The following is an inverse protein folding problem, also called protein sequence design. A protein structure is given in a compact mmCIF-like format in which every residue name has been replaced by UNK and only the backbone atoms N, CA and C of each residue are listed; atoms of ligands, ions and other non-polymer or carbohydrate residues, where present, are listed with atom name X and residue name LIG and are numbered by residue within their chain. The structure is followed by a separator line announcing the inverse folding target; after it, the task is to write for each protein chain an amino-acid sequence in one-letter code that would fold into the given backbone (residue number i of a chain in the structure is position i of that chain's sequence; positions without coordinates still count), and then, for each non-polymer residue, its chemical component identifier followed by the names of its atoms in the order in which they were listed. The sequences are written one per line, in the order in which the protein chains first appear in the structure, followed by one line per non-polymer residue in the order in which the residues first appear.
data_IF_951925784219
#
_entry.id   IF_951925784219
#
_cell.length_a   1.000
_cell.length_b   1.000
_cell.length_c   1.000
_cell.angle_alpha   90.00
_cell.angle_beta   90.00
_cell.angle_gamma   90.00
#
_symmetry.space_group_name_H-M   'P 1'
#
loop_
_entity.id
_entity.type
_entity.pdbx_description
1 polymer ?
#
# COMPACT_ATOMS: atom_id res chain seq x y z
N UNK A 1 60.89 0.06 13.12
CA UNK A 1 59.61 0.44 14.27
C UNK A 1 58.55 1.24 14.17
N UNK A 2 57.31 0.97 13.31
CA UNK A 2 56.70 1.75 12.82
C UNK A 2 55.02 1.26 13.77
N UNK A 3 54.70 2.58 14.64
CA UNK A 3 53.48 1.95 15.15
C UNK A 3 52.41 2.83 13.78
N UNK A 4 51.41 1.87 14.15
CA UNK A 4 50.47 2.18 12.65
C UNK A 4 49.38 3.09 14.47
N UNK A 5 48.89 4.15 13.29
CA UNK A 5 47.58 5.27 13.68
C UNK A 5 46.38 4.47 13.76
N UNK A 6 45.86 3.87 15.07
CA UNK A 6 44.95 3.61 14.70
C UNK A 6 43.24 5.08 14.65
N UNK A 7 43.47 5.24 13.08
CA UNK A 7 42.27 6.29 13.06
C UNK A 7 40.93 5.64 13.93
N UNK A 8 40.95 6.31 14.72
CA UNK A 8 39.49 6.49 15.54
C UNK A 8 38.49 7.07 14.20
N UNK A 9 37.97 6.24 13.56
CA UNK A 9 36.27 6.87 13.09
C UNK A 9 35.43 6.83 14.26
N UNK A 10 35.25 8.19 14.93
CA UNK A 10 33.86 8.15 15.41
C UNK A 10 32.55 8.47 14.37
N UNK A 11 31.90 7.26 14.57
CA UNK A 11 30.70 6.97 13.87
C UNK A 11 29.31 7.05 14.62
N UNK A 12 28.96 8.47 14.78
CA UNK A 12 27.61 8.26 14.88
C UNK A 12 26.26 9.04 13.96
N UNK A 13 26.53 8.25 13.09
CA UNK A 13 25.88 8.29 11.89
C UNK A 13 25.92 7.03 11.12
N UNK A 14 26.55 5.96 11.83
CA UNK A 14 26.77 4.69 10.56
C UNK A 14 25.27 3.47 11.10
N UNK A 15 25.03 4.00 12.23
CA UNK A 15 24.02 3.14 12.60
C UNK A 15 22.72 3.38 11.78
N UNK A 16 22.11 4.49 11.19
CA UNK A 16 21.16 4.34 9.92
C UNK A 16 21.30 3.71 8.68
N UNK A 17 22.48 4.04 8.44
CA UNK A 17 23.09 3.86 6.90
C UNK A 17 23.45 2.21 7.26
N UNK A 18 24.15 1.37 8.15
CA UNK A 18 24.13 -0.12 8.18
C UNK A 18 22.49 -0.63 8.47
N UNK A 19 21.49 0.36 8.85
CA UNK A 19 20.58 -0.53 9.00
C UNK A 19 19.57 -0.29 8.02
N UNK A 20 19.99 1.16 7.29
CA UNK A 20 19.41 1.25 5.56
C UNK A 20 19.49 -0.46 4.91
N UNK A 21 21.02 -0.08 4.51
CA UNK A 21 21.90 -1.34 3.85
C UNK A 21 21.31 -3.11 4.55
N UNK A 22 21.29 -3.11 5.66
CA UNK A 22 20.47 -4.56 5.84
C UNK A 22 19.14 -4.36 5.95
N UNK A 23 18.81 -3.59 5.91
CA UNK A 23 16.96 -3.82 5.44
C UNK A 23 16.53 -3.93 3.75
N UNK A 24 17.71 -3.29 3.25
CA UNK A 24 18.03 -3.40 1.68
C UNK A 24 17.98 -4.95 1.42
N UNK A 25 18.65 -5.68 2.35
CA UNK A 25 18.99 -7.59 2.27
C UNK A 25 18.28 -7.84 2.33
N UNK A 26 17.04 -7.80 2.90
CA UNK A 26 16.06 -8.19 3.57
C UNK A 26 14.90 -8.68 2.11
N UNK A 27 14.88 -9.80 1.49
CA UNK A 27 13.87 -10.03 0.83
C UNK A 27 12.55 -11.14 1.19
N UNK A 28 12.47 -11.31 2.65
CA UNK A 28 11.21 -12.18 2.65
C UNK A 28 10.72 -11.35 4.30
N UNK A 29 9.55 -10.96 5.07
CA UNK A 29 8.90 -10.44 5.61
C UNK A 29 8.80 -11.23 6.90
N UNK A 30 8.73 -11.01 7.72
CA UNK A 30 8.17 -11.87 8.91
C UNK A 30 7.82 -10.85 10.27
N UNK A 31 7.30 -11.75 11.33
CA UNK A 31 6.67 -10.54 12.38
C UNK A 31 7.93 -9.82 13.00
N UNK A 32 8.98 -10.37 12.64
CA UNK A 32 10.42 -9.78 13.62
C UNK A 32 10.93 -9.18 12.41
N UNK A 33 10.83 -8.90 11.38
CA UNK A 33 11.62 -8.09 10.71
C UNK A 33 10.70 -6.84 10.05
N UNK A 34 9.44 -7.18 10.33
CA UNK A 34 8.92 -6.51 9.72
C UNK A 34 8.46 -4.72 9.92
N UNK A 35 8.89 -4.74 11.01
CA UNK A 35 9.10 -2.99 11.39
C UNK A 35 10.46 -2.52 11.59
N UNK A 36 11.29 -3.13 11.05
CA UNK A 36 12.51 -2.82 11.18
C UNK A 36 12.62 -2.66 9.51
N UNK A 37 11.77 -3.42 8.48
CA UNK A 37 11.98 -2.31 6.83
C UNK A 37 11.34 -1.66 6.79
N UNK A 38 9.77 -1.57 7.68
CA UNK A 38 9.45 -0.34 7.65
C UNK A 38 10.34 0.79 8.02
N UNK A 39 10.77 0.57 9.13
CA UNK A 39 11.64 2.18 9.44
C UNK A 39 12.88 2.14 8.32
N UNK A 40 13.23 1.34 7.87
CA UNK A 40 14.60 1.39 7.73
C UNK A 40 15.19 1.44 6.12
N UNK A 41 13.94 0.65 5.47
CA UNK A 41 13.41 0.95 3.76
C UNK A 41 13.69 2.30 3.52
N UNK A 42 14.79 2.86 2.55
CA UNK A 42 14.18 3.89 1.87
C UNK A 42 13.13 4.00 0.63
N UNK A 43 12.54 3.24 0.61
CA UNK A 43 10.98 3.03 -0.36
C UNK A 43 9.98 3.33 0.71
N UNK A 44 10.24 3.12 2.20
CA UNK A 44 8.81 3.20 3.02
C UNK A 44 9.35 4.17 4.31
N UNK A 45 10.49 4.48 4.10
CA UNK A 45 10.74 5.57 5.34
C UNK A 45 10.50 6.73 4.92
N UNK A 46 10.34 7.07 3.60
CA UNK A 46 10.08 8.45 3.57
C UNK A 46 8.21 8.78 3.18
N UNK A 47 7.72 7.62 3.91
CA UNK A 47 6.51 7.29 3.86
C UNK A 47 5.38 8.12 5.14
N UNK A 48 4.88 8.88 4.64
CA UNK A 48 4.23 9.39 6.69
C UNK A 48 3.43 8.38 7.64
N UNK A 49 2.37 7.18 6.29
CA UNK A 49 1.74 6.01 7.07
C UNK A 49 2.12 4.76 5.83
N UNK A 50 2.65 3.97 6.63
CA UNK A 50 2.70 2.66 6.04
C UNK A 50 1.96 1.26 6.79
N UNK A 51 1.04 0.67 6.28
CA UNK A 51 0.44 -0.50 6.98
C UNK A 51 0.26 -1.37 5.88
N UNK A 52 0.14 -2.86 6.50
CA UNK A 52 0.04 -4.14 5.82
C UNK A 52 -1.78 -4.22 5.56
N UNK A 53 -1.80 -4.35 4.43
CA UNK A 53 -3.02 -4.97 3.95
C UNK A 53 -2.94 -6.58 4.04
N UNK A 54 -3.47 -7.15 4.71
CA UNK A 54 -3.92 -9.11 4.32
C UNK A 54 -5.29 -9.05 3.87
N UNK A 55 -5.50 -9.89 2.55
CA UNK A 55 -6.73 -10.12 1.78
C UNK A 55 -6.76 -11.69 1.52
N UNK A 56 -7.70 -12.21 1.50
CA UNK A 56 -8.46 -13.43 1.29
C UNK A 56 -7.84 -13.80 -0.20
N UNK A 57 -7.85 -13.11 -1.28
CA UNK A 57 -7.41 -12.47 -2.58
C UNK A 57 -5.59 -12.79 -2.92
N UNK A 58 -4.44 -13.55 -1.38
CA UNK A 58 -4.03 -13.74 -1.62
C UNK A 58 -2.47 -12.88 -0.85
N UNK A 59 -1.35 -13.33 -1.00
CA UNK A 59 -0.18 -12.19 -0.23
C UNK A 59 -0.33 -10.94 0.32
N UNK A 60 -0.07 -10.75 1.60
CA UNK A 60 0.17 -9.37 1.87
C UNK A 60 0.72 -8.29 1.07
N UNK A 61 0.62 -6.98 1.07
CA UNK A 61 0.85 -5.72 0.40
C UNK A 61 1.24 -5.01 1.69
N UNK A 62 2.34 -4.02 1.17
CA UNK A 62 2.76 -2.60 1.76
C UNK A 62 1.59 -1.88 1.00
N UNK A 63 1.24 -0.74 2.38
CA UNK A 63 0.35 0.19 1.88
C UNK A 63 0.46 1.21 2.10
N UNK A 64 1.15 2.45 1.27
CA UNK A 64 1.30 3.48 1.62
C UNK A 64 0.44 4.55 1.26
N UNK A 65 0.59 5.87 1.64
CA UNK A 65 -1.06 6.94 1.98
C UNK A 65 0.26 8.14 0.60
N UNK A 66 0.81 8.19 0.13
CA UNK A 66 1.42 9.08 -1.07
C UNK A 66 1.38 8.26 -1.97
N UNK A 67 1.51 8.36 -3.33
CA UNK A 67 1.87 7.82 -4.36
C UNK A 67 3.79 7.86 -4.42
N UNK A 68 3.81 6.52 -5.09
CA UNK A 68 5.83 6.15 -5.08
C UNK A 68 6.20 7.31 -6.12
N UNK A 69 7.05 7.65 -6.10
CA UNK A 69 7.99 8.60 -7.27
C UNK A 69 8.27 7.89 -8.53
N UNK A 70 8.76 7.49 -9.61
CA UNK A 70 9.05 6.69 -10.41
C UNK A 70 11.02 6.25 -9.92
N UNK A 71 11.42 6.77 -9.20
CA UNK A 71 12.56 6.44 -8.88
C UNK A 71 12.85 5.75 -7.56
N UNK A 72 11.65 5.12 -6.77
CA UNK A 72 11.02 4.51 -6.04
C UNK A 72 10.81 3.22 -6.01
N UNK A 73 11.51 2.20 -5.79
CA UNK A 73 11.45 0.88 -5.27
C UNK A 73 9.34 0.49 -5.09
N UNK A 74 9.25 -0.52 -5.82
CA UNK A 74 7.73 -0.82 -6.48
C UNK A 74 7.46 -1.96 -5.23
N UNK A 75 8.63 -2.22 -4.16
CA UNK A 75 8.85 -3.78 -3.56
C UNK A 75 9.65 -3.18 -2.19
N UNK A 76 9.01 -3.50 -0.92
CA UNK A 76 9.85 -3.56 0.08
C UNK A 76 9.99 -4.95 0.87
N UNK A 77 10.73 -5.52 1.27
CA UNK A 77 11.47 -6.63 1.82
C UNK A 77 10.70 -7.62 0.90
N UNK A 78 10.58 -7.72 -0.34
CA UNK A 78 9.96 -9.00 -0.67
C UNK A 78 8.31 -8.46 -1.17
N UNK A 79 8.01 -7.55 -0.56
CA UNK A 79 6.26 -7.34 -0.55
C UNK A 79 6.42 -6.35 -1.36
N UNK A 80 4.99 -6.23 -2.21
CA UNK A 80 4.80 -5.56 -2.83
C UNK A 80 4.41 -3.96 -2.36
N UNK A 81 4.61 -3.24 -2.46
CA UNK A 81 3.74 -1.28 -2.48
C UNK A 81 3.17 -0.97 -3.33
N UNK A 82 1.96 -0.83 -2.64
CA UNK A 82 0.34 -0.43 -3.20
C UNK A 82 0.19 1.02 -2.91
N UNK A 83 -0.16 2.49 -3.09
CA UNK A 83 -0.69 3.48 -3.18
C UNK A 83 -2.04 3.11 -2.73
N UNK A 84 -2.93 3.69 -1.16
CA UNK A 84 -3.94 4.23 -1.01
C UNK A 84 -4.47 5.45 -1.08
N UNK A 85 -5.56 5.97 -1.39
CA UNK A 85 -5.35 7.56 -1.64
C UNK A 85 -5.98 7.74 0.28
N UNK A 86 -5.14 8.25 0.53
CA UNK A 86 -4.97 9.49 2.35
C UNK A 86 -5.72 10.19 2.41
N UNK A 87 -6.78 10.23 1.86
CA UNK A 87 -8.03 11.51 1.56
C UNK A 87 -9.03 10.57 2.52
N UNK A 88 -8.94 9.29 2.42
CA UNK A 88 -10.18 8.69 3.36
C UNK A 88 -9.91 9.06 4.53
N UNK A 89 -9.30 9.66 4.84
CA UNK A 89 -9.76 10.19 6.59
C UNK A 89 -10.06 11.42 6.98
N UNK A 90 -11.14 11.85 5.74
CA UNK A 90 -11.78 13.00 6.34
C UNK A 90 -13.23 12.70 6.14
N UNK A 91 -13.64 11.69 5.59
CA UNK A 91 -15.28 11.38 5.74
C UNK A 91 -15.76 9.76 5.80
N UNK A 92 -14.86 8.86 5.91
CA UNK A 92 -15.17 7.44 6.29
C UNK A 92 -15.00 6.96 7.60
N UNK A 93 -16.10 7.00 8.17
CA UNK A 93 -15.52 6.23 9.98
C UNK A 93 -15.25 4.48 9.43
N UNK A 94 -13.97 4.23 9.93
CA UNK A 94 -12.89 3.21 10.36
C UNK A 94 -13.98 2.24 10.14
N UNK A 95 -14.19 1.54 8.59
CA UNK A 95 -14.38 0.10 8.43
C UNK A 95 -14.36 -0.05 7.11
N UNK A 96 -14.09 -1.39 6.83
CA UNK A 96 -14.09 -1.72 5.32
C UNK A 96 -15.15 -0.94 4.63
N UNK A 97 -14.94 0.05 3.75
CA UNK A 97 -15.79 0.69 2.69
C UNK A 97 -17.25 0.30 3.19
N UNK A 98 -17.50 1.55 4.10
CA UNK A 98 -19.06 1.65 4.04
C UNK A 98 -19.63 2.11 3.22
N UNK A 99 -20.39 1.28 2.11
CA UNK A 99 -20.92 1.56 0.56
C UNK A 99 -22.24 2.72 1.03
N UNK A 100 -22.05 4.05 0.07
CA UNK A 100 -22.71 5.06 0.25
C UNK A 100 -24.12 4.18 0.21
N UNK A 101 -24.23 2.93 -0.16
CA UNK A 101 -25.34 2.40 -0.29
C UNK A 101 -25.31 0.98 0.24
N UNK A 102 -25.19 0.21 1.93
CA UNK A 102 -24.92 -0.71 2.02
C UNK A 102 -25.52 -2.17 1.79
N UNK A 103 -26.99 -1.45 1.66
CA UNK A 103 -28.03 -2.21 1.05
C UNK A 103 -28.12 -2.35 -0.13
N UNK A 104 -27.93 -1.74 -1.00
CA UNK A 104 -27.52 -1.93 -2.92
C UNK A 104 -26.41 -2.39 -2.83
N UNK A 105 -25.37 -2.77 -2.20
CA UNK A 105 -24.19 -3.32 -3.05
C UNK A 105 -24.43 -4.41 -2.62
N UNK A 106 -25.35 -5.29 -1.58
CA UNK A 106 -25.33 -6.90 -1.93
C UNK A 106 -26.39 -7.08 -2.04
N UNK A 107 -27.38 -6.33 -3.29
CA UNK A 107 -28.22 -6.86 -4.19
C UNK A 107 -27.72 -7.01 -5.62
N UNK A 108 -26.51 -5.95 -5.70
CA UNK A 108 -25.30 -6.14 -6.77
C UNK A 108 -24.36 -7.03 -7.10
N UNK A 109 -23.66 -7.72 -5.95
CA UNK A 109 -22.98 -8.42 -5.90
C UNK A 109 -23.13 -9.62 -4.76
N UNK A 110 -23.08 -10.66 -5.19
CA UNK A 110 -23.23 -11.75 -4.64
C UNK A 110 -22.07 -12.18 -3.87
N UNK A 111 -20.84 -12.03 -4.13
CA UNK A 111 -19.59 -12.61 -4.01
C UNK A 111 -18.53 -11.26 -3.73
N UNK A 112 -17.57 -11.36 -2.92
CA UNK A 112 -16.37 -10.25 -3.04
C UNK A 112 -15.64 -10.07 -4.18
N UNK A 113 -15.69 -8.96 -4.32
CA UNK A 113 -14.86 -8.63 -5.75
C UNK A 113 -13.39 -8.49 -5.47
N UNK A 114 -12.49 -9.49 -6.20
CA UNK A 114 -10.95 -9.40 -6.25
C UNK A 114 -10.07 -8.35 -6.61
N UNK A 115 -9.64 -7.56 -5.51
CA UNK A 115 -9.21 -6.16 -5.99
C UNK A 115 -7.86 -6.49 -7.29
N UNK A 116 -6.90 -7.76 -7.09
CA UNK A 116 -6.16 -7.93 -8.20
C UNK A 116 -6.65 -8.88 -9.21
N UNK A 117 -8.15 -8.67 -9.69
CA UNK A 117 -8.13 -8.66 -10.75
C UNK A 117 -9.22 -7.63 -11.85
N UNK A 118 -9.08 -8.04 -12.81
CA UNK A 118 -9.83 -7.07 -13.80
C UNK A 118 -11.34 -7.42 -13.71
N UNK A 119 -12.34 -6.61 -13.17
CA UNK A 119 -13.68 -6.26 -13.09
C UNK A 119 -14.19 -7.52 -14.04
N UNK A 120 -15.18 -8.38 -13.88
CA UNK A 120 -16.05 -9.09 -15.29
C UNK A 120 -17.05 -7.88 -15.46
N UNK A 121 -17.92 -8.63 -16.72
CA UNK A 121 -18.42 -7.54 -17.34
C UNK A 121 -20.17 -7.64 -16.65
N UNK A 122 -20.13 -8.36 -15.67
CA UNK A 122 -21.43 -8.60 -14.46
C UNK A 122 -21.21 -7.44 -13.68
N UNK A 123 -19.34 -7.94 -12.71
CA UNK A 123 -19.26 -6.67 -12.12
C UNK A 123 -19.47 -5.00 -12.79
N UNK A 124 -19.38 -4.65 -13.99
CA UNK A 124 -19.05 -3.29 -14.83
C UNK A 124 -20.75 -2.71 -14.82
N UNK A 125 -21.41 -4.21 -14.85
CA UNK A 125 -23.18 -4.29 -15.35
C UNK A 125 -23.60 -3.67 -13.97
N UNK A 126 -23.56 -4.49 -13.25
CA UNK A 126 -23.92 -3.97 -11.51
C UNK A 126 -23.64 -2.31 -11.04
N UNK A 127 -22.28 -1.84 -11.20
CA UNK A 127 -22.02 -0.94 -10.91
C UNK A 127 -22.30 0.23 -11.97
N UNK A 128 -22.30 0.37 -12.85
CA UNK A 128 -23.31 0.92 -14.17
C UNK A 128 -24.48 1.43 -14.26
N UNK A 129 -25.47 0.39 -13.11
CA UNK A 129 -26.59 0.35 -12.27
C UNK A 129 -26.47 0.86 -10.96
N UNK A 130 -25.35 0.76 -10.21
CA UNK A 130 -25.27 1.70 -9.35
C UNK A 130 -24.74 3.11 -9.61
N UNK A 131 -23.99 3.22 -10.33
CA UNK A 131 -23.72 4.80 -10.18
C UNK A 131 -23.37 5.27 -12.24
N UNK A 132 -24.86 5.61 -12.39
CA UNK A 132 -25.35 5.64 -13.81
C UNK A 132 -24.69 6.58 -14.52
N UNK A 133 -24.42 7.35 -13.52
CA UNK A 133 -23.51 9.07 -14.15
C UNK A 133 -21.82 9.08 -14.32
N UNK A 134 -21.07 7.65 -13.63
CA UNK A 134 -19.74 7.32 -13.73
C UNK A 134 -19.39 7.26 -14.93
N UNK A 135 -18.10 8.31 -15.21
CA UNK A 135 -17.61 8.07 -16.35
C UNK A 135 -16.41 6.55 -16.59
N UNK A 136 -16.07 6.18 -15.21
CA UNK A 136 -15.39 5.40 -14.93
C UNK A 136 -15.37 4.27 -13.76
N UNK A 137 -14.72 3.58 -13.17
CA UNK A 137 -14.04 3.09 -12.03
C UNK A 137 -12.75 2.59 -11.70
N UNK A 138 -11.98 2.83 -10.38
CA UNK A 138 -10.85 2.04 -10.58
C UNK A 138 -10.65 1.20 -9.61
N UNK A 139 -10.66 0.08 -9.57
CA UNK A 139 -9.97 -0.80 -8.42
C UNK A 139 -8.39 -0.83 -7.84
N UNK A 140 -8.62 -0.71 -6.54
CA UNK A 140 -7.42 -0.57 -6.17
C UNK A 140 -7.39 -2.03 -5.53
N UNK A 141 -5.75 -2.43 -5.42
CA UNK A 141 -5.15 -3.35 -4.69
C UNK A 141 -5.45 -3.11 -3.28
N UNK A 142 -5.03 -2.50 -2.80
CA UNK A 142 -5.72 -1.20 -1.33
C UNK A 142 -7.40 -2.19 -0.93
N UNK A 143 -7.80 -2.88 -1.75
CA UNK A 143 -9.37 -3.09 -1.32
C UNK A 143 -10.37 -2.54 -1.86
N UNK A 144 -9.62 -1.01 -2.18
CA UNK A 144 -10.93 0.09 -2.89
C UNK A 144 -11.12 0.22 -4.16
N UNK A 145 -12.80 0.45 -4.56
CA UNK A 145 -13.09 0.93 -5.72
C UNK A 145 -13.41 2.47 -5.22
N UNK A 146 -13.02 3.04 -6.58
CA UNK A 146 -13.01 4.54 -6.63
C UNK A 146 -13.78 4.63 -7.86
N UNK A 147 -15.44 5.44 -7.74
CA UNK A 147 -16.07 5.77 -8.71
C UNK A 147 -15.64 7.02 -9.24
N UNK A 148 -15.67 7.16 -10.72
CA UNK A 148 -14.91 8.30 -11.37
C UNK A 148 -16.12 8.87 -12.00
N UNK A 149 -16.52 10.40 -11.89
CA UNK A 149 -17.89 11.22 -12.29
C UNK A 149 -16.85 12.75 -13.33
N UNK A 150 -17.71 13.01 -14.06
CA UNK A 150 -16.94 14.12 -14.29
C UNK A 150 -17.12 15.66 -13.59
N UNK A 151 -16.23 16.22 -14.11
CA UNK A 151 -16.68 17.67 -13.20
C UNK A 151 -17.04 18.40 -13.54
N UNK A 152 -18.36 18.95 -12.87
CA UNK A 152 -19.35 20.26 -13.89
C UNK A 152 -18.87 21.17 -13.89
#
# INVERSE_FOLDING_TARGET
MSTPLLLRVSFTGDSSLADAFRAESVTHINKENEQFIRTHRPSLSSQEDVCVSESVFGEPVWLVSSPLAASQSVFAGGRPIHYYPGDYTIETSYGPLTPRSPEKYNQHFDRYINPRRFLTPADLDSLRELFPEAVGAHLLIAGLLVILFEEE
#
